data_IF_068159281264
#
_entry.id   IF_068159281264
#
_cell.length_a   1.000
_cell.length_b   1.000
_cell.length_c   1.000
_cell.angle_alpha   90.00
_cell.angle_beta   90.00
_cell.angle_gamma   90.00
#
_symmetry.space_group_name_H-M   'P 1'
#
loop_
_entity.id
_entity.type
_entity.pdbx_description
1 polymer ?
#
# COMPACT_ATOMS: atom_id res chain seq x y z
N UNK A 1 -59.16 -27.14 -40.86
CA UNK A 1 -59.24 -25.65 -39.95
C UNK A 1 -57.96 -24.86 -39.32
N UNK A 2 -57.57 -23.73 -39.88
CA UNK A 2 -56.30 -22.92 -38.63
C UNK A 2 -55.09 -23.84 -38.54
N UNK A 3 -54.30 -23.65 -39.62
CA UNK A 3 -52.60 -23.29 -39.61
C UNK A 3 -52.54 -22.24 -39.27
N UNK A 4 -51.10 -21.81 -38.27
CA UNK A 4 -50.40 -20.80 -37.44
C UNK A 4 -51.27 -20.35 -36.20
N UNK A 5 -50.02 -19.87 -35.39
CA UNK A 5 -48.82 -19.87 -35.48
C UNK A 5 -47.94 -20.21 -34.85
N UNK A 6 -46.81 -20.85 -35.21
CA UNK A 6 -45.89 -21.51 -34.80
C UNK A 6 -44.75 -20.04 -34.52
N UNK A 7 -45.58 -18.70 -35.40
CA UNK A 7 -45.10 -17.62 -35.41
C UNK A 7 -44.71 -16.55 -34.31
N UNK A 8 -45.71 -16.71 -33.36
CA UNK A 8 -45.63 -16.60 -31.52
C UNK A 8 -44.86 -16.26 -30.62
N UNK A 9 -44.20 -18.43 -30.88
CA UNK A 9 -43.16 -18.38 -30.31
C UNK A 9 -41.56 -17.94 -30.86
N UNK A 10 -41.75 -18.07 -32.16
CA UNK A 10 -40.66 -17.13 -32.78
C UNK A 10 -40.68 -15.54 -32.35
N UNK A 11 -41.55 -15.10 -32.47
CA UNK A 11 -41.60 -13.19 -32.23
C UNK A 11 -40.83 -13.13 -30.74
N UNK A 12 -41.43 -14.05 -29.60
CA UNK A 12 -40.84 -14.01 -28.52
C UNK A 12 -39.64 -14.47 -28.07
N UNK A 13 -38.92 -15.15 -28.70
CA UNK A 13 -37.58 -15.68 -28.64
C UNK A 13 -36.48 -14.78 -29.15
N UNK A 14 -37.54 -13.71 -30.16
CA UNK A 14 -36.51 -13.00 -30.99
C UNK A 14 -36.60 -11.61 -30.61
N UNK A 15 -37.50 -10.99 -29.63
CA UNK A 15 -37.29 -9.97 -29.12
C UNK A 15 -36.70 -10.38 -27.36
N UNK A 16 -36.43 -11.29 -27.12
CA UNK A 16 -35.69 -11.40 -25.99
C UNK A 16 -33.69 -11.80 -26.26
N UNK A 17 -34.09 -11.96 -27.21
CA UNK A 17 -32.85 -12.42 -27.90
C UNK A 17 -31.98 -10.39 -28.33
N UNK A 18 -32.96 -9.61 -29.27
CA UNK A 18 -32.29 -8.55 -29.65
C UNK A 18 -32.03 -7.69 -28.24
N UNK A 19 -33.23 -8.10 -27.23
CA UNK A 19 -33.05 -7.40 -25.75
C UNK A 19 -32.13 -7.66 -24.98
N UNK A 20 -31.25 -8.96 -25.09
CA UNK A 20 -30.56 -8.97 -24.52
C UNK A 20 -29.05 -8.46 -25.56
N UNK A 21 -29.34 -8.75 -26.88
CA UNK A 21 -28.81 -8.25 -27.32
C UNK A 21 -28.09 -7.05 -27.48
N UNK A 22 -28.95 -6.13 -27.61
CA UNK A 22 -29.49 -4.37 -27.63
C UNK A 22 -28.98 -4.19 -25.90
N UNK A 23 -29.06 -4.67 -24.90
CA UNK A 23 -28.11 -4.83 -23.57
C UNK A 23 -27.19 -5.05 -23.65
N UNK A 24 -26.00 -5.74 -24.24
CA UNK A 24 -24.89 -6.57 -24.20
C UNK A 24 -24.61 -5.28 -24.73
N UNK A 25 -25.11 -4.91 -26.43
CA UNK A 25 -24.02 -3.93 -27.13
C UNK A 25 -23.78 -2.53 -26.24
N UNK A 26 -25.15 -2.01 -25.54
CA UNK A 26 -25.02 -1.04 -24.29
C UNK A 26 -24.59 -1.40 -22.98
N UNK A 27 -24.01 -2.35 -22.49
CA UNK A 27 -23.19 -2.89 -21.48
C UNK A 27 -21.89 -3.03 -21.82
N UNK A 28 -21.27 -3.16 -23.35
CA UNK A 28 -19.67 -3.29 -23.56
C UNK A 28 -19.65 -2.63 -24.04
N UNK A 29 -19.97 -1.03 -23.95
CA UNK A 29 -19.46 0.28 -24.09
C UNK A 29 -19.13 1.25 -22.66
N UNK A 30 -18.10 -0.02 -21.76
CA UNK A 30 -17.39 1.25 -20.47
C UNK A 30 -16.10 -0.26 -20.68
N UNK A 31 -15.02 0.92 -20.34
CA UNK A 31 -13.65 -0.43 -20.31
C UNK A 31 -13.06 -1.40 -21.09
N UNK A 32 -12.84 -0.27 -22.06
CA UNK A 32 -11.33 -0.99 -22.59
C UNK A 32 -11.18 -0.38 -23.98
N UNK A 33 -9.88 0.25 -23.80
CA UNK A 33 -9.35 0.72 -25.28
C UNK A 33 -9.69 1.64 -25.66
N UNK A 34 -9.37 3.30 -25.02
CA UNK A 34 -9.10 4.34 -26.13
C UNK A 34 -8.37 5.28 -24.92
N UNK A 35 -7.35 5.33 -24.57
CA UNK A 35 -6.52 6.37 -24.14
C UNK A 35 -4.99 6.79 -24.32
N UNK A 36 -4.75 7.79 -25.30
CA UNK A 36 -2.99 7.95 -25.29
C UNK A 36 -3.00 9.24 -25.54
N UNK A 37 -4.12 10.37 -25.78
CA UNK A 37 -3.98 11.50 -25.98
C UNK A 37 -4.74 12.58 -25.06
N UNK A 38 -6.12 12.32 -25.31
CA UNK A 38 -6.53 13.23 -24.32
C UNK A 38 -6.80 12.96 -22.78
N UNK A 39 -6.42 11.97 -22.17
CA UNK A 39 -6.15 11.32 -20.74
C UNK A 39 -5.44 12.45 -20.18
N UNK A 40 -4.04 11.92 -21.18
CA UNK A 40 -2.59 12.47 -20.94
C UNK A 40 -2.48 14.27 -20.82
N UNK A 41 -3.35 14.79 -22.02
CA UNK A 41 -3.79 16.06 -22.10
C UNK A 41 -3.90 16.37 -20.66
N UNK A 42 -5.23 15.91 -20.40
CA UNK A 42 -6.11 16.15 -18.81
C UNK A 42 -5.13 16.39 -17.95
N UNK A 43 -4.33 15.28 -17.63
CA UNK A 43 -3.28 14.89 -16.62
C UNK A 43 -1.95 16.36 -16.71
N UNK A 44 -1.64 16.39 -17.68
CA UNK A 44 -0.50 17.85 -18.09
C UNK A 44 -1.04 18.90 -17.57
N UNK A 45 -2.61 19.29 -17.79
CA UNK A 45 -3.33 20.39 -17.34
C UNK A 45 -3.31 20.49 -15.79
N UNK A 46 -4.14 19.26 -15.19
CA UNK A 46 -3.83 19.43 -13.60
C UNK A 46 -2.94 19.65 -12.99
N UNK A 47 -1.30 18.62 -13.90
CA UNK A 47 -0.52 19.36 -13.28
C UNK A 47 -0.02 20.28 -13.48
N UNK A 48 0.29 21.29 -14.66
CA UNK A 48 0.58 22.52 -14.37
C UNK A 48 -0.55 23.05 -13.39
N UNK A 49 -1.91 22.80 -13.28
CA UNK A 49 -2.37 23.96 -12.37
C UNK A 49 -1.91 23.64 -10.77
N UNK A 50 -1.30 22.34 -10.65
CA UNK A 50 -1.04 22.53 -8.91
C UNK A 50 0.65 23.11 -8.88
N UNK A 51 1.04 23.19 -10.09
CA UNK A 51 2.22 23.77 -10.26
C UNK A 51 2.15 25.39 -9.69
N UNK A 52 1.05 26.03 -10.42
CA UNK A 52 1.18 27.09 -10.14
C UNK A 52 0.60 27.67 -8.77
N UNK A 53 -0.65 26.35 -8.55
CA UNK A 53 -0.99 26.65 -6.62
C UNK A 53 -0.14 26.76 -5.73
N UNK A 54 1.09 25.64 -6.07
CA UNK A 54 2.23 25.48 -5.10
C UNK A 54 2.74 26.90 -5.09
N UNK A 55 3.62 27.30 -6.55
CA UNK A 55 4.15 28.80 -6.72
C UNK A 55 3.22 29.77 -5.92
N UNK A 56 1.89 30.47 -6.44
CA UNK A 56 1.13 31.32 -5.87
C UNK A 56 1.13 31.19 -4.43
N UNK A 57 0.72 30.14 -3.29
CA UNK A 57 0.24 29.94 -2.21
C UNK A 57 0.96 29.51 -1.30
N UNK A 58 2.61 28.84 -2.11
CA UNK A 58 3.39 28.06 -0.97
C UNK A 58 2.84 26.35 -0.94
N UNK A 59 3.95 25.54 -0.68
CA UNK A 59 3.90 24.34 -0.82
C UNK A 59 2.45 23.79 0.24
N UNK A 60 2.68 24.01 1.70
CA UNK A 60 2.39 23.69 2.60
C UNK A 60 0.61 24.25 2.38
N UNK A 61 0.48 25.25 2.26
CA UNK A 61 -1.28 25.97 1.52
C UNK A 61 -1.58 24.95 0.83
N UNK A 62 -1.04 25.23 -0.57
CA UNK A 62 -1.66 24.75 -1.59
C UNK A 62 -2.20 22.91 -1.28
N UNK A 63 -1.48 22.19 -0.37
CA UNK A 63 -1.55 20.38 -0.24
C UNK A 63 -2.73 20.56 0.49
N UNK A 64 -2.59 21.62 1.54
CA UNK A 64 -3.84 21.92 2.54
C UNK A 64 -5.11 21.96 1.96
N UNK A 65 -5.23 22.79 0.90
CA UNK A 65 -6.57 23.11 0.02
C UNK A 65 -6.53 21.92 -1.04
N UNK A 66 -5.71 21.26 -1.42
CA UNK A 66 -6.03 19.73 -2.40
C UNK A 66 -6.87 19.40 -1.65
N UNK A 67 -6.21 18.81 -0.24
CA UNK A 67 -6.73 17.93 0.79
C UNK A 67 -8.57 17.90 1.10
N UNK A 68 -8.72 19.11 0.94
CA UNK A 68 -10.28 19.52 1.15
C UNK A 68 -11.12 19.69 -0.10
N UNK A 69 -10.17 20.09 -1.77
CA UNK A 69 -11.29 19.82 -2.56
C UNK A 69 -10.90 18.08 -3.18
N UNK A 70 -10.14 17.24 -3.10
CA UNK A 70 -10.15 16.23 -3.43
C UNK A 70 -10.07 14.77 -2.55
N UNK A 71 -11.12 14.78 -2.07
CA UNK A 71 -11.19 13.94 -0.97
C UNK A 71 -11.25 12.51 -1.48
N UNK A 72 -10.13 11.81 -0.92
CA UNK A 72 -10.22 10.43 -1.69
C UNK A 72 -9.88 10.18 -2.62
N UNK A 73 -8.83 11.02 -3.31
CA UNK A 73 -8.15 10.90 -4.58
C UNK A 73 -6.98 10.49 -4.27
N UNK A 74 -6.71 9.39 -4.68
CA UNK A 74 -5.47 8.84 -4.50
C UNK A 74 -4.52 9.38 -5.74
N UNK A 75 -4.99 9.31 -6.95
CA UNK A 75 -4.95 9.42 -8.10
C UNK A 75 -4.15 10.73 -8.37
N UNK A 76 -5.19 11.82 -7.60
CA UNK A 76 -4.72 13.29 -8.25
C UNK A 76 -3.84 13.17 -6.93
N UNK A 77 -3.38 12.62 -5.99
CA UNK A 77 -2.53 12.89 -4.88
C UNK A 77 -1.44 12.56 -5.92
N UNK A 78 -1.02 11.73 -6.61
CA UNK A 78 0.18 11.45 -7.03
C UNK A 78 0.58 12.76 -7.95
N UNK A 79 -0.06 13.70 -8.62
CA UNK A 79 0.13 14.44 -9.88
C UNK A 79 0.45 15.77 -9.03
N UNK A 80 -0.47 15.71 -7.60
CA UNK A 80 -0.13 16.72 -6.63
C UNK A 80 1.41 16.50 -6.05
N UNK A 81 1.94 15.38 -6.00
CA UNK A 81 3.34 15.12 -5.27
C UNK A 81 4.34 15.31 -6.55
N UNK A 82 3.94 14.97 -7.71
CA UNK A 82 4.85 15.09 -9.08
C UNK A 82 5.21 16.92 -8.94
N UNK A 83 4.02 17.89 -8.98
CA UNK A 83 3.47 19.30 -9.30
C UNK A 83 4.91 19.29 -8.16
N UNK A 84 4.48 19.07 -6.66
CA UNK A 84 5.70 19.18 -6.01
C UNK A 84 7.36 19.27 -5.98
N UNK A 85 7.17 17.99 -6.10
CA UNK A 85 8.53 17.73 -6.57
C UNK A 85 9.62 18.96 -7.91
N UNK A 86 8.61 19.44 -8.76
CA UNK A 86 8.87 20.26 -9.99
C UNK A 86 9.15 21.58 -9.53
N UNK A 87 8.51 21.84 -8.55
CA UNK A 87 8.24 23.24 -7.58
C UNK A 87 9.48 23.28 -6.86
N UNK A 88 9.13 22.48 -5.33
CA UNK A 88 9.93 22.48 -4.30
C UNK A 88 11.47 21.89 -4.41
N UNK A 89 11.85 20.95 -5.30
CA UNK A 89 12.90 20.20 -5.17
C UNK A 89 12.11 18.76 -3.97
N UNK A 90 13.82 18.88 -3.58
CA UNK A 90 13.95 17.09 -2.90
C UNK A 90 13.09 17.78 -1.46
N UNK A 91 13.47 18.96 -1.15
CA UNK A 91 13.03 19.69 0.52
C UNK A 91 11.24 19.66 0.25
N UNK A 92 10.47 19.70 -0.93
CA UNK A 92 9.23 19.60 -0.59
C UNK A 92 8.53 18.40 -0.23
N UNK A 93 9.45 17.34 0.22
CA UNK A 93 8.33 16.07 0.44
C UNK A 93 8.37 16.11 1.88
N UNK A 94 8.29 17.32 2.54
CA UNK A 94 8.14 17.35 3.79
C UNK A 94 6.22 18.10 3.68
N UNK A 95 5.63 18.58 2.63
CA UNK A 95 4.71 18.68 2.81
C UNK A 95 3.61 17.23 2.55
N UNK A 96 4.21 16.10 1.60
CA UNK A 96 3.60 15.04 1.69
C UNK A 96 3.07 14.14 3.20
N UNK A 97 2.11 13.56 2.93
CA UNK A 97 1.36 13.06 4.40
C UNK A 97 0.98 11.42 3.20
N UNK A 98 0.18 10.48 4.90
CA UNK A 98 -0.28 9.74 4.52
C UNK A 98 -2.07 9.62 4.22
N UNK A 99 -2.45 10.93 4.12
CA UNK A 99 -3.74 11.06 4.03
C UNK A 99 -4.52 10.12 2.60
N UNK A 100 -4.15 9.95 1.44
CA UNK A 100 -4.59 9.75 0.37
C UNK A 100 -3.83 8.42 -0.03
N UNK A 101 -3.22 7.27 1.03
CA UNK A 101 -2.39 5.92 0.91
C UNK A 101 -1.14 6.04 0.15
N UNK A 102 -0.50 7.25 0.99
CA UNK A 102 0.73 7.95 0.34
C UNK A 102 0.82 8.27 -1.28
N UNK A 103 0.07 8.34 -1.87
CA UNK A 103 -0.16 8.75 -3.06
C UNK A 103 0.54 10.20 -3.12
N UNK A 104 0.75 11.27 -2.71
CA UNK A 104 1.54 12.21 -2.43
C UNK A 104 2.86 11.92 -2.55
N UNK A 105 3.45 11.01 -1.74
CA UNK A 105 5.02 10.59 -1.99
C UNK A 105 4.82 9.75 -2.72
N UNK A 106 4.18 8.80 -2.96
CA UNK A 106 4.33 7.93 -4.68
C UNK A 106 4.83 8.76 -6.20
N UNK A 107 4.35 9.91 -6.26
CA UNK A 107 4.01 11.11 -7.34
C UNK A 107 5.49 11.95 -6.82
N UNK A 108 5.61 12.32 -5.85
CA UNK A 108 6.76 12.90 -5.18
C UNK A 108 8.06 12.27 -5.50
N UNK A 109 8.19 10.96 -5.46
CA UNK A 109 9.90 10.17 -5.67
C UNK A 109 9.34 10.22 -7.11
N UNK A 110 8.42 9.39 -7.62
CA UNK A 110 8.69 8.97 -9.22
C UNK A 110 8.59 9.96 -9.75
N UNK A 111 8.15 11.58 -9.50
CA UNK A 111 8.67 12.33 -10.53
C UNK A 111 10.36 12.87 -10.41
N UNK A 112 10.81 12.56 -9.53
CA UNK A 112 12.24 13.04 -8.79
C UNK A 112 13.06 11.94 -9.49
N UNK A 113 12.61 10.79 -9.50
CA UNK A 113 13.87 9.88 -10.17
C UNK A 113 13.26 9.99 -11.90
N UNK A 114 11.90 10.13 -11.98
CA UNK A 114 11.84 10.36 -13.61
C UNK A 114 12.52 11.02 -14.22
N UNK A 115 13.08 12.57 -13.29
CA UNK A 115 13.66 13.60 -13.97
C UNK A 115 15.34 13.43 -13.71
N UNK A 116 15.78 13.64 -12.91
CA UNK A 116 17.30 13.34 -12.24
C UNK A 116 17.77 11.70 -12.19
N UNK A 117 17.10 10.90 -12.71
CA UNK A 117 17.11 8.87 -12.27
C UNK A 117 17.73 8.87 -11.21
N UNK A 118 18.29 7.57 -10.83
CA UNK A 118 18.49 7.13 -9.40
C UNK A 118 19.38 7.68 -8.97
N UNK A 119 19.99 8.75 -9.10
CA UNK A 119 21.04 9.56 -8.12
C UNK A 119 19.96 10.16 -6.89
N UNK A 120 18.95 10.16 -7.38
CA UNK A 120 18.51 11.63 -6.85
C UNK A 120 18.00 10.93 -5.47
N UNK A 121 18.16 9.25 -5.30
CA UNK A 121 17.51 8.49 -4.10
C UNK A 121 18.56 8.74 -2.88
N UNK A 122 20.01 9.36 -2.73
CA UNK A 122 20.45 9.99 -1.85
C UNK A 122 20.25 11.31 -1.52
N UNK A 123 20.13 12.15 -1.97
CA UNK A 123 19.49 13.44 -2.04
C UNK A 123 17.76 13.34 -1.33
N UNK A 124 16.78 12.32 -1.59
CA UNK A 124 15.86 12.12 -0.79
C UNK A 124 16.34 11.65 0.33
N UNK A 125 17.13 10.57 0.64
CA UNK A 125 17.41 10.31 2.12
C UNK A 125 17.98 11.41 2.88
N UNK A 126 18.80 12.16 1.99
CA UNK A 126 19.09 13.65 3.15
C UNK A 126 18.39 14.44 3.96
N UNK A 127 17.09 14.74 2.56
CA UNK A 127 16.26 15.10 2.73
C UNK A 127 15.33 14.78 4.23
N UNK A 128 14.86 13.52 4.00
CA UNK A 128 14.39 12.58 4.93
C UNK A 128 15.16 13.12 6.27
N UNK A 129 16.24 12.88 6.65
CA UNK A 129 17.37 12.74 7.50
C UNK A 129 17.33 13.98 8.52
N UNK A 130 17.09 15.31 7.19
CA UNK A 130 17.22 16.63 7.50
C UNK A 130 15.64 17.20 8.00
N UNK A 131 14.91 16.88 7.41
CA UNK A 131 13.17 17.32 7.87
C UNK A 131 13.33 16.60 9.37
N UNK A 132 13.18 15.29 8.99
CA UNK A 132 12.88 14.20 10.46
C UNK A 132 13.71 14.16 11.67
N UNK A 133 14.75 13.90 11.02
CA UNK A 133 16.35 13.49 12.08
C UNK A 133 16.16 11.91 11.77
N UNK A 134 15.91 11.40 13.31
CA UNK A 134 15.68 10.02 13.89
C UNK A 134 14.40 9.60 13.66
N UNK A 135 13.53 9.92 12.92
CA UNK A 135 11.92 9.66 13.02
C UNK A 135 11.64 9.76 11.08
N UNK A 136 12.71 9.78 10.72
CA UNK A 136 12.68 10.01 9.07
C UNK A 136 12.00 8.13 8.39
N UNK A 137 11.92 7.29 9.35
CA UNK A 137 10.89 6.19 8.63
C UNK A 137 10.17 6.12 7.83
N UNK A 138 9.37 6.60 8.16
CA UNK A 138 8.10 6.92 7.12
C UNK A 138 8.62 8.12 5.80
N UNK A 139 9.51 8.66 5.84
CA UNK A 139 9.85 9.66 4.49
C UNK A 139 10.32 8.35 3.40
N UNK A 140 11.48 7.39 4.21
CA UNK A 140 12.56 6.44 3.72
C UNK A 140 11.66 5.72 3.23
N UNK A 141 10.52 5.26 4.06
CA UNK A 141 9.23 4.13 3.48
C UNK A 141 8.94 5.03 2.20
N UNK A 142 8.29 5.86 1.85
CA UNK A 142 7.73 6.20 1.13
C UNK A 142 8.78 6.65 -0.09
N UNK A 143 10.00 6.68 -0.30
CA UNK A 143 11.29 6.44 -1.51
C UNK A 143 11.21 5.30 -1.69
N UNK A 144 10.91 4.05 -1.10
CA UNK A 144 10.50 2.92 -1.45
C UNK A 144 9.63 2.46 -2.49
N UNK A 145 8.18 3.02 -1.98
CA UNK A 145 7.06 3.08 -3.07
C UNK A 145 7.99 3.32 -4.22
N UNK A 146 8.22 5.13 -4.61
CA UNK A 146 8.85 5.56 -5.68
C UNK A 146 9.83 4.64 -6.37
N UNK A 147 10.66 4.36 -5.94
CA UNK A 147 11.48 2.88 -6.27
C UNK A 147 11.01 2.19 -7.13
N UNK A 148 9.92 1.41 -6.28
CA UNK A 148 9.14 0.16 -7.33
C UNK A 148 8.18 0.46 -8.40
N UNK A 149 7.23 1.82 -8.22
CA UNK A 149 6.62 2.30 -8.78
C UNK A 149 7.65 2.91 -10.08
N UNK A 150 8.67 3.01 -10.18
CA UNK A 150 9.37 3.47 -11.25
C UNK A 150 9.69 2.72 -12.40
N UNK A 151 9.27 1.47 -12.17
CA UNK A 151 9.76 0.23 -13.05
C UNK A 151 10.70 -0.66 -13.22
N UNK A 152 11.73 -0.52 -11.97
CA UNK A 152 12.67 -1.32 -11.90
C UNK A 152 12.55 -2.59 -11.17
N UNK A 153 13.77 -3.53 -11.37
CA UNK A 153 13.61 -4.70 -10.83
C UNK A 153 13.33 -4.72 -9.42
N UNK A 154 12.57 -6.03 -8.83
CA UNK A 154 12.59 -5.62 -6.88
C UNK A 154 14.14 -5.90 -6.41
N UNK A 155 14.94 -6.62 -7.12
CA UNK A 155 16.25 -6.53 -6.44
C UNK A 155 17.48 -5.49 -6.91
N UNK A 156 16.51 -4.60 -7.85
CA UNK A 156 17.39 -3.34 -7.98
C UNK A 156 16.78 -2.24 -6.70
N UNK A 157 15.41 -2.30 -6.89
CA UNK A 157 15.13 -1.57 -5.79
C UNK A 157 15.41 -1.33 -4.53
N UNK A 158 15.37 -3.15 -4.46
CA UNK A 158 16.07 -3.29 -2.68
C UNK A 158 17.83 -2.83 -2.62
N UNK A 159 18.41 -2.92 -4.11
CA UNK A 159 19.49 -2.59 -3.79
C UNK A 159 19.86 -0.98 -3.64
N UNK A 160 19.30 0.46 -4.32
CA UNK A 160 18.93 1.10 -4.00
C UNK A 160 18.65 1.28 -2.37
N UNK A 161 17.73 0.35 -1.57
CA UNK A 161 17.43 0.63 -0.51
C UNK A 161 18.40 0.62 0.66
N UNK A 162 19.61 -0.33 0.19
CA UNK A 162 21.02 -0.41 0.46
C UNK A 162 21.75 0.64 0.68
N UNK A 163 21.46 1.48 0.04
CA UNK A 163 22.71 2.82 -0.31
C UNK A 163 22.21 4.12 0.46
N UNK A 164 21.49 4.00 1.29
CA UNK A 164 20.72 5.02 1.57
C UNK A 164 20.61 4.48 3.48
N UNK A 165 20.49 5.47 4.26
CA UNK A 165 20.06 4.86 5.74
C UNK A 165 18.66 4.40 5.72
N UNK A 166 18.53 2.79 6.02
CA UNK A 166 17.42 2.18 6.10
C UNK A 166 17.19 1.21 7.82
N UNK A 167 16.25 0.86 7.54
CA UNK A 167 15.89 -0.22 8.58
C UNK A 167 15.68 -1.48 8.06
N UNK A 168 15.53 -2.45 8.81
CA UNK A 168 15.62 -3.82 8.18
C UNK A 168 13.93 -3.92 8.01
N UNK A 169 13.05 -3.39 8.88
CA UNK A 169 11.39 -3.55 9.14
C UNK A 169 11.17 -2.00 8.79
N UNK A 170 10.20 -1.90 7.97
CA UNK A 170 9.08 -0.55 7.81
C UNK A 170 9.55 0.60 6.92
N UNK A 171 11.07 0.62 6.89
CA UNK A 171 11.64 1.72 6.09
C UNK A 171 11.62 1.40 4.26
N UNK A 172 12.79 1.88 3.53
CA UNK A 172 12.53 1.71 2.51
C UNK A 172 12.64 0.76 1.87
N UNK A 173 12.76 -0.91 2.48
CA UNK A 173 12.57 -1.81 2.20
C UNK A 173 11.20 -2.36 2.33
N UNK A 174 10.40 -1.94 3.10
CA UNK A 174 8.81 -2.38 3.21
C UNK A 174 8.38 -1.52 2.31
N UNK A 175 8.24 -0.48 1.80
CA UNK A 175 7.64 0.72 0.81
C UNK A 175 7.78 -0.32 -0.63
N UNK A 176 9.15 -0.50 -0.89
CA UNK A 176 9.31 -1.72 -1.63
C UNK A 176 8.52 -3.27 -2.02
N UNK A 177 8.62 -3.32 -0.90
CA UNK A 177 7.52 -4.83 -0.79
C UNK A 177 5.98 -4.63 -1.09
N UNK A 178 5.19 -3.42 -0.16
CA UNK A 178 4.16 -3.02 -0.34
C UNK A 178 3.60 -2.55 -1.62
N UNK A 179 4.61 -2.26 -2.66
CA UNK A 179 4.77 -1.64 -3.86
C UNK A 179 4.51 -2.73 -4.98
N UNK A 180 5.74 -3.67 -4.49
CA UNK A 180 6.05 -4.79 -5.28
C UNK A 180 4.33 -5.83 -5.15
N UNK A 181 4.01 -5.74 -4.08
CA UNK A 181 2.58 -6.92 -3.88
C UNK A 181 1.22 -6.06 -4.34
N UNK A 182 1.55 -4.56 -4.30
CA UNK A 182 0.22 -4.26 -5.01
C UNK A 182 0.83 -2.85 -5.77
N UNK A 183 1.35 -3.47 -6.82
CA UNK A 183 1.64 -2.51 -8.14
C UNK A 183 0.95 -1.03 -8.26
N UNK A 184 0.95 -0.10 -8.40
CA UNK A 184 0.03 1.24 -8.50
C UNK A 184 -0.14 1.13 -10.04
N UNK A 185 0.62 0.90 -10.88
CA UNK A 185 0.45 0.68 -12.26
C UNK A 185 -0.09 -0.31 -12.68
N UNK A 186 -1.14 -1.32 -12.24
CA UNK A 186 -1.77 -1.96 -12.53
C UNK A 186 -3.06 -1.77 -13.05
N UNK A 187 -3.78 -0.93 -12.51
CA UNK A 187 -5.12 -0.07 -13.07
C UNK A 187 -5.27 1.31 -12.70
N UNK A 188 -3.75 2.40 -12.64
CA UNK A 188 -4.21 3.30 -12.30
C UNK A 188 -5.41 3.82 -10.94
N UNK A 189 -5.71 2.51 -10.34
CA UNK A 189 -6.66 2.55 -8.68
C UNK A 189 -5.25 1.79 -7.53
N UNK A 190 -4.27 1.19 -8.37
CA UNK A 190 -3.53 0.70 -7.25
C UNK A 190 -4.06 -0.68 -6.54
N UNK A 191 -5.39 -0.97 -6.85
CA UNK A 191 -5.60 -2.13 -5.97
C UNK A 191 -5.77 -3.66 -6.45
N UNK A 192 -5.40 -3.91 -7.40
CA UNK A 192 -4.96 -5.29 -7.89
C UNK A 192 -3.65 -5.64 -6.93
N UNK A 193 -3.77 -6.87 -6.31
CA UNK A 193 -2.88 -7.29 -6.10
C UNK A 193 -2.01 -8.21 -7.52
N UNK A 194 -0.64 -8.40 -6.98
CA UNK A 194 0.66 -8.54 -7.86
C UNK A 194 -0.03 -10.77 -7.74
N UNK A 195 -0.42 -11.01 -9.11
CA UNK A 195 -0.67 -12.65 -9.32
C UNK A 195 0.13 -13.31 -8.83
N UNK A 196 -0.28 -14.35 -8.47
CA UNK A 196 0.83 -15.42 -7.75
C UNK A 196 1.65 -16.08 -9.07
N UNK A 197 2.79 -16.63 -9.06
CA UNK A 197 3.83 -17.37 -10.17
C UNK A 197 3.99 -18.33 -9.56
N UNK A 198 5.21 -19.21 -10.46
CA UNK A 198 5.04 -20.29 -10.15
C UNK A 198 5.69 -20.87 -9.24
N UNK A 199 6.22 -19.94 -8.57
CA UNK A 199 7.21 -19.78 -7.87
C UNK A 199 6.59 -19.57 -6.16
N UNK A 200 5.09 -19.69 -6.02
CA UNK A 200 4.22 -19.32 -5.37
C UNK A 200 3.73 -18.68 -4.15
N UNK A 201 3.24 -18.94 -2.81
CA UNK A 201 3.08 -18.05 -2.02
C UNK A 201 3.77 -17.19 -1.26
N UNK A 202 5.40 -18.07 -1.07
CA UNK A 202 6.44 -17.30 -0.47
C UNK A 202 7.37 -16.72 -0.89
N UNK A 203 6.94 -16.68 -2.48
CA UNK A 203 8.06 -15.73 -3.48
C UNK A 203 7.40 -14.32 -3.03
N UNK A 204 8.20 -13.20 -3.14
CA UNK A 204 9.65 -13.42 -3.20
C UNK A 204 10.56 -13.55 -2.29
N UNK A 205 10.32 -13.54 -0.57
CA UNK A 205 11.19 -14.07 0.06
C UNK A 205 12.04 -15.29 0.10
N UNK A 206 11.87 -16.42 -0.14
CA UNK A 206 12.63 -17.06 -0.80
C UNK A 206 13.72 -17.35 -1.03
N UNK A 207 14.15 -16.00 -2.00
CA UNK A 207 14.93 -15.87 -2.81
C UNK A 207 16.07 -14.30 -3.07
N UNK A 208 14.82 -13.33 -2.11
CA UNK A 208 15.85 -11.95 -1.60
C UNK A 208 16.80 -12.34 -0.91
N UNK A 209 17.45 -11.48 -1.19
CA UNK A 209 18.90 -11.50 -0.19
C UNK A 209 18.72 -11.40 1.42
N UNK A 210 19.13 -12.27 2.40
CA UNK A 210 18.70 -12.52 3.48
C UNK A 210 18.96 -11.34 4.83
N UNK A 211 19.43 -10.22 4.06
CA UNK A 211 19.09 -9.00 4.68
C UNK A 211 17.45 -8.48 4.71
N UNK A 212 17.08 -8.86 3.93
CA UNK A 212 15.81 -8.65 3.58
C UNK A 212 14.44 -9.21 3.84
N UNK A 213 15.11 -10.48 4.42
CA UNK A 213 14.12 -11.21 4.35
C UNK A 213 13.38 -11.28 5.69
N UNK A 214 13.58 -10.66 6.26
CA UNK A 214 12.64 -10.23 7.77
C UNK A 214 11.35 -9.38 7.39
N UNK A 215 11.82 -8.16 6.09
CA UNK A 215 11.08 -7.00 5.57
C UNK A 215 10.22 -7.42 4.60
N UNK A 216 10.60 -8.46 4.30
CA UNK A 216 9.96 -9.25 3.04
C UNK A 216 8.45 -10.15 3.95
N UNK A 217 9.23 -10.76 4.87
CA UNK A 217 8.22 -11.85 5.42
C UNK A 217 7.57 -10.94 6.30
N UNK A 218 7.60 -9.70 6.95
CA UNK A 218 6.40 -8.84 7.17
C UNK A 218 5.42 -8.46 6.61
N UNK A 219 5.81 -7.83 5.11
CA UNK A 219 4.82 -7.71 4.62
C UNK A 219 4.02 -8.54 3.39
N UNK A 220 4.84 -9.65 3.52
CA UNK A 220 3.49 -11.04 2.52
C UNK A 220 2.34 -11.34 3.37
N UNK A 221 2.05 -11.18 4.64
CA UNK A 221 0.58 -11.29 5.05
C UNK A 221 -0.03 -10.01 4.22
N UNK A 222 0.48 -9.04 3.81
CA UNK A 222 -0.74 -8.29 3.36
C UNK A 222 -1.11 -8.68 2.11
N UNK A 223 -0.61 -8.97 1.48
CA UNK A 223 -0.66 -9.65 -0.05
C UNK A 223 -1.25 -10.78 0.03
N UNK A 224 -1.48 -11.64 1.06
CA UNK A 224 -2.23 -12.96 1.27
C UNK A 224 -3.66 -12.40 1.88
N UNK A 225 -3.73 -11.23 2.31
CA UNK A 225 -5.32 -10.80 2.97
C UNK A 225 -5.90 -10.82 1.56
N UNK A 226 -5.39 -9.95 0.47
CA UNK A 226 -6.56 -9.77 -0.19
C UNK A 226 -6.17 -11.35 -1.42
N UNK A 227 -5.47 -11.94 -1.59
CA UNK A 227 -5.24 -13.12 -2.40
C UNK A 227 -6.39 -14.09 -1.98
N UNK A 228 -6.74 -14.54 -0.15
CA UNK A 228 -7.35 -15.13 0.26
C UNK A 228 -8.71 -14.41 1.41
N UNK A 229 -8.79 -13.67 0.56
CA UNK A 229 -10.16 -12.92 0.89
C UNK A 229 -10.10 -12.47 2.37
N UNK A 230 -9.38 -11.82 3.18
CA UNK A 230 -9.31 -11.64 4.24
C UNK A 230 -8.86 -13.38 5.46
N UNK A 231 -9.05 -14.41 5.28
CA UNK A 231 -8.77 -15.54 5.32
C UNK A 231 -7.49 -15.41 6.35
N UNK A 232 -7.14 -15.19 7.96
CA UNK A 232 -6.52 -14.97 8.78
C UNK A 232 -6.19 -16.62 9.27
N UNK A 233 -6.77 -17.34 9.07
CA UNK A 233 -6.60 -18.56 9.68
C UNK A 233 -6.04 -19.38 8.38
N UNK A 234 -5.83 -19.23 7.43
CA UNK A 234 -4.83 -19.60 6.33
C UNK A 234 -3.84 -18.69 6.13
N UNK A 235 -3.75 -17.61 6.05
CA UNK A 235 -2.41 -16.45 6.72
C UNK A 235 -1.60 -17.10 7.73
N UNK A 236 -2.24 -17.25 8.99
CA UNK A 236 -0.88 -18.08 10.05
C UNK A 236 -0.82 -19.53 9.84
N UNK A 237 -1.78 -20.19 8.85
CA UNK A 237 -1.22 -21.53 8.89
C UNK A 237 0.10 -21.79 7.79
N UNK A 238 0.22 -20.60 6.60
CA UNK A 238 1.36 -20.52 5.46
C UNK A 238 2.46 -19.51 6.52
N UNK A 239 2.07 -19.04 7.55
CA UNK A 239 3.26 -18.32 8.45
C UNK A 239 3.72 -19.49 9.02
N UNK A 240 3.26 -20.42 9.78
CA UNK A 240 3.76 -21.49 10.55
C UNK A 240 4.41 -22.73 9.43
N UNK A 241 4.38 -22.72 8.29
CA UNK A 241 5.22 -23.39 6.85
C UNK A 241 6.86 -23.21 6.98
N UNK A 242 6.80 -21.50 7.57
CA UNK A 242 8.07 -21.14 7.31
C UNK A 242 8.78 -21.95 8.12
N UNK A 243 10.16 -22.55 7.98
CA UNK A 243 10.97 -23.43 8.55
C UNK A 243 11.50 -22.44 9.56
N UNK A 244 12.21 -21.27 9.27
CA UNK A 244 12.89 -20.75 9.78
C UNK A 244 12.16 -20.20 10.96
N UNK A 245 12.66 -19.88 12.26
CA UNK A 245 12.21 -19.24 13.45
C UNK A 245 11.85 -17.96 13.43
N UNK A 246 13.11 -17.11 12.90
CA UNK A 246 13.16 -15.40 12.78
C UNK A 246 12.33 -15.32 11.93
N UNK A 247 12.07 -15.49 10.32
CA UNK A 247 11.31 -15.07 9.42
C UNK A 247 9.57 -15.52 9.86
N UNK A 248 9.89 -17.16 10.58
CA UNK A 248 8.11 -16.88 10.99
C UNK A 248 7.62 -16.12 11.98
N UNK A 249 8.47 -15.81 12.93
CA UNK A 249 8.00 -14.51 13.70
C UNK A 249 7.88 -13.16 12.99
N UNK A 250 8.51 -12.83 11.99
CA UNK A 250 8.36 -12.22 11.47
C UNK A 250 7.10 -12.18 10.38
N UNK A 251 6.50 -13.22 10.07
CA UNK A 251 5.44 -13.58 9.21
C UNK A 251 4.05 -13.15 10.16
N UNK A 252 4.18 -13.42 11.18
CA UNK A 252 3.30 -13.40 12.60
C UNK A 252 2.93 -11.91 12.90
N UNK A 253 4.45 -11.13 12.90
CA UNK A 253 4.01 -9.46 13.18
C UNK A 253 3.38 -8.90 12.04
N UNK A 254 3.82 -9.71 10.79
CA UNK A 254 3.15 -8.98 9.73
C UNK A 254 1.14 -8.59 9.47
N UNK A 255 1.00 -10.38 10.18
CA UNK A 255 -0.22 -10.81 10.12
C UNK A 255 -1.20 -9.87 10.99
N UNK A 256 -0.45 -9.69 12.36
CA UNK A 256 -0.74 -8.61 13.33
C UNK A 256 -1.07 -7.00 12.93
N UNK A 257 0.28 -6.59 12.10
CA UNK A 257 0.25 -5.56 11.93
C UNK A 257 -0.72 -5.20 10.84
N UNK A 258 -1.82 -5.82 10.17
CA UNK A 258 -2.52 -5.98 9.02
C UNK A 258 -3.85 -6.50 9.55
N UNK A 259 -4.27 -7.20 10.49
CA UNK A 259 -5.14 -6.97 11.47
C UNK A 259 -6.05 -6.25 12.28
N UNK A 260 -4.94 -5.12 12.58
CA UNK A 260 -5.24 -4.09 13.31
C UNK A 260 -6.15 -3.39 12.28
N UNK A 261 -5.82 -2.93 11.19
CA UNK A 261 -6.57 -1.66 10.20
C UNK A 261 -7.42 -2.20 9.41
N UNK A 262 -7.33 -4.11 8.98
CA UNK A 262 -9.00 -4.78 8.73
C UNK A 262 -9.87 -5.05 9.48
N UNK A 263 -9.96 -4.71 10.47
CA UNK A 263 -10.94 -4.74 11.48
C UNK A 263 -11.40 -3.55 11.89
N UNK A 264 -10.90 -2.51 11.42
CA UNK A 264 -10.85 -0.75 11.78
C UNK A 264 -10.33 -0.26 13.56
N UNK A 265 -9.46 -1.28 13.52
CA UNK A 265 -8.43 -1.00 14.94
C UNK A 265 -9.84 -1.82 16.08
N UNK A 266 -10.85 -2.16 15.48
CA UNK A 266 -11.40 -3.32 16.67
C UNK A 266 -10.71 -3.93 17.59
N UNK A 267 -10.06 -3.57 18.85
CA UNK A 267 -9.24 -4.67 19.85
C UNK A 267 -9.81 -5.77 19.76
N UNK A 268 -11.12 -6.32 20.52
CA UNK A 268 -11.77 -7.32 20.33
C UNK A 268 -11.74 -7.98 19.34
N UNK A 269 -12.07 -7.31 18.07
CA UNK A 269 -11.69 -8.73 16.60
C UNK A 269 -10.47 -8.70 16.38
N UNK A 270 -9.45 -7.94 16.57
CA UNK A 270 -7.82 -8.36 16.74
C UNK A 270 -7.98 -9.25 17.64
N UNK A 271 -8.44 -9.37 19.02
CA UNK A 271 -7.95 -10.70 19.87
C UNK A 271 -8.38 -11.87 19.58
N UNK A 272 -9.21 -11.85 18.60
CA UNK A 272 -10.16 -13.21 18.54
C UNK A 272 -9.10 -13.46 16.85
N UNK A 273 -8.74 -12.65 16.33
CA UNK A 273 -8.17 -12.75 14.79
C UNK A 273 -6.70 -14.06 15.75
N UNK A 274 -5.95 -12.87 16.29
CA UNK A 274 -4.64 -13.16 17.03
C UNK A 274 -4.87 -14.60 17.93
N UNK A 275 -6.05 -14.77 18.49
CA UNK A 275 -6.08 -15.77 19.35
C UNK A 275 -6.64 -17.31 18.69
N UNK A 276 -7.08 -16.85 17.11
CA UNK A 276 -7.05 -18.25 16.44
C UNK A 276 -6.22 -19.07 15.91
N UNK A 277 -4.79 -18.62 16.34
CA UNK A 277 -3.47 -18.56 15.40
C UNK A 277 -3.01 -20.07 16.22
N UNK A 278 -2.43 -20.67 15.17
CA UNK A 278 -2.10 -21.85 15.51
C UNK A 278 -1.23 -22.46 17.33
N UNK A 279 -0.27 -21.55 17.40
CA UNK A 279 0.42 -21.32 18.32
C UNK A 279 0.18 -20.78 19.72
N UNK A 280 1.03 -20.98 20.63
CA UNK A 280 0.91 -19.66 21.80
C UNK A 280 2.18 -18.55 21.32
N UNK A 281 3.32 -18.67 20.94
CA UNK A 281 4.42 -17.93 19.91
C UNK A 281 3.05 -17.05 18.68
N UNK A 282 2.72 -18.13 18.19
CA UNK A 282 2.27 -17.29 16.79
C UNK A 282 1.20 -16.37 17.55
N UNK A 283 -0.25 -16.60 18.24
CA UNK A 283 -0.42 -15.15 19.46
C UNK A 283 -0.21 -14.14 19.86
N UNK A 284 1.45 -14.89 20.70
CA UNK A 284 1.90 -13.72 20.92
C UNK A 284 2.16 -12.52 19.75
N UNK A 285 2.92 -12.95 18.97
CA UNK A 285 3.86 -12.00 18.19
C UNK A 285 2.60 -11.53 17.46
N UNK A 286 1.79 -11.75 16.87
CA UNK A 286 0.04 -10.92 16.21
C UNK A 286 -0.31 -10.36 16.96
N UNK A 287 -0.55 -10.39 18.82
CA UNK A 287 -1.00 -9.18 19.24
C UNK A 287 0.34 -7.94 19.74
N UNK A 288 1.21 -8.42 19.80
CA UNK A 288 2.11 -7.59 19.79
C UNK A 288 2.44 -6.52 18.73
N UNK A 289 2.70 -7.37 17.80
CA UNK A 289 3.39 -6.17 16.38
C UNK A 289 1.25 -5.50 16.36
N UNK A 290 0.22 -6.07 16.30
CA UNK A 290 -1.12 -5.46 16.78
C UNK A 290 -0.85 -3.86 17.24
N UNK A 291 -0.46 -4.26 18.51
CA UNK A 291 -0.22 -3.45 19.55
C UNK A 291 0.97 -2.11 19.10
N UNK A 292 1.93 -2.24 18.16
CA UNK A 292 2.71 -1.62 17.35
C UNK A 292 2.24 -0.24 16.59
N UNK A 293 1.17 -1.26 15.42
CA UNK A 293 0.60 -0.90 14.59
C UNK A 293 -0.33 0.36 15.49
N UNK A 294 -1.00 0.12 16.58
CA UNK A 294 -1.79 1.25 17.30
C UNK A 294 -1.36 2.73 17.26
N UNK A 295 0.20 2.50 17.93
CA UNK A 295 1.20 3.70 17.88
C UNK A 295 1.06 4.88 16.57
N UNK A 296 1.15 4.26 15.54
CA UNK A 296 0.63 5.25 14.54
C UNK A 296 -0.78 5.73 14.57
N UNK A 297 -1.51 5.90 15.76
CA UNK A 297 -2.81 6.40 15.68
C UNK A 297 -2.96 6.95 17.36
N UNK A 298 -2.53 8.01 17.13
CA UNK A 298 -2.75 9.06 18.47
C UNK A 298 -4.13 8.90 19.17
N UNK A 299 -4.99 8.91 18.58
CA UNK A 299 -6.55 8.60 18.76
C UNK A 299 -7.18 7.34 19.13
N UNK A 300 -5.82 6.50 18.72
CA UNK A 300 -6.34 5.26 19.39
C UNK A 300 -5.52 4.43 20.60
N UNK A 301 -4.44 4.87 21.18
CA UNK A 301 -3.74 4.61 22.10
C UNK A 301 -4.93 4.17 23.44
N UNK A 302 -5.75 4.41 23.40
CA UNK A 302 -6.62 4.31 24.65
C UNK A 302 -7.20 3.15 24.80
N UNK A 303 -6.35 1.77 25.88
CA UNK A 303 -6.71 0.76 25.65
C UNK A 303 -5.52 -0.38 24.63
N UNK A 304 -4.63 -0.16 24.11
CA UNK A 304 -3.67 -0.70 23.44
C UNK A 304 -2.52 -1.67 24.20
N UNK A 305 -2.70 -1.56 25.71
CA UNK A 305 -2.52 -2.27 26.53
C UNK A 305 -2.97 -3.76 26.54
N UNK A 306 -4.24 -3.77 26.04
CA UNK A 306 -5.19 -4.90 26.05
C UNK A 306 -4.85 -5.58 25.05
N UNK A 307 -3.92 -5.35 24.15
CA UNK A 307 -3.55 -6.46 23.15
C UNK A 307 -2.75 -7.33 23.57
N UNK A 308 -1.59 -6.31 24.62
CA UNK A 308 -0.54 -7.65 25.49
C UNK A 308 -1.00 -7.84 27.03
N UNK A 309 -1.90 -7.88 27.23
CA UNK A 309 -2.90 -8.98 28.48
C UNK A 309 -2.27 -9.87 28.08
N UNK A 310 -1.54 -10.35 29.12
CA UNK A 310 -0.85 -12.07 29.40
C UNK A 310 0.19 -11.90 28.98
N UNK A 311 1.03 -11.04 28.70
CA UNK A 311 2.38 -11.07 28.26
C UNK A 311 3.18 -9.57 28.94
N UNK A 312 3.92 -10.21 29.55
CA UNK A 312 4.23 -8.95 30.32
C UNK A 312 5.87 -8.30 28.91
N UNK A 313 6.55 -9.23 28.71
CA UNK A 313 7.52 -8.80 27.42
C UNK A 313 6.75 -7.77 26.37
N UNK A 314 5.35 -8.37 25.86
CA UNK A 314 4.60 -7.33 25.09
C UNK A 314 4.87 -5.85 26.01
N UNK A 315 3.99 -5.54 27.05
CA UNK A 315 4.15 -4.34 27.91
C UNK A 315 5.19 -3.78 27.56
N UNK A 316 6.41 -4.70 27.78
CA UNK A 316 7.69 -3.68 28.25
C UNK A 316 8.68 -2.99 26.97
N UNK A 317 8.06 -4.34 25.47
CA UNK A 317 8.67 -3.70 24.61
C UNK A 317 7.58 -2.86 23.90
N UNK A 318 6.12 -2.45 24.42
CA UNK A 318 5.43 -1.39 23.68
C UNK A 318 5.94 -0.36 24.40
N UNK A 319 6.01 -0.30 26.15
CA UNK A 319 6.36 0.57 26.37
C UNK A 319 7.80 1.42 25.95
N UNK A 320 8.81 0.64 25.57
CA UNK A 320 9.94 1.18 25.02
C UNK A 320 10.17 1.42 23.85
N UNK A 321 9.15 1.52 22.71
CA UNK A 321 9.00 2.03 21.63
C UNK A 321 9.20 3.40 21.81
N UNK A 322 9.60 4.08 20.92
CA UNK A 322 9.96 5.63 20.96
C UNK A 322 8.50 6.58 20.47
N UNK A 323 7.59 5.70 20.09
CA UNK A 323 5.93 6.38 19.46
C UNK A 323 5.42 6.26 20.80
N UNK A 324 5.31 4.91 21.73
CA UNK A 324 4.88 4.82 23.20
C UNK A 324 4.73 6.33 24.02
N UNK A 325 3.48 7.07 23.42
CA UNK A 325 3.33 8.32 24.67
C UNK A 325 2.54 7.80 25.63
N UNK A 326 2.88 7.91 26.89
CA UNK A 326 2.25 7.46 28.25
C UNK A 326 1.02 7.69 28.64
#
# INVERSE_FOLDING_TARGET
>A
MRKKPLLDIILSVGLLTFAVLYVWNNISEDTDKVSGTADDLSKKEILEEYKDQIKEQGPEYAYQAFKDKNQQSHFLAHLFGEALFYVAGTDGVGVCDDTFEFGCYHGFFSAGIQEEGMGIISKFDEACLRIWGSKSMPCQHGIGHGLMSSGVSLEEALGWCRKITWQPTGGCTSGVFMEYNFPALSDHTGTAPRKEDDKGYFYPCIEVLAEFKNGCYIELPQWWLSVFSGDFIKIGSLCNEIKDSEHRQYCFYGLGNYAAPSTGYDISRIIKICGSLPSRDSKKWCRESAAWIFLTRPDSHANIAKLCEGSQECLDKLKQNPFYEN
#
